data_IF_805430133955
#
_entry.id   IF_805430133955
#
_cell.length_a   1.000
_cell.length_b   1.000
_cell.length_c   1.000
_cell.angle_alpha   90.00
_cell.angle_beta   90.00
_cell.angle_gamma   90.00
#
_symmetry.space_group_name_H-M   'P 1'
#
loop_
_entity.id
_entity.type
_entity.pdbx_description
1 polymer ?
#
# COMPACT_ATOMS: atom_id res chain seq x y z
N UNK A 1 16.26 -3.51 -3.11
CA UNK A 1 15.99 -4.72 -1.85
C UNK A 1 14.07 -5.25 -1.84
N UNK A 2 13.78 -4.15 -1.40
CA UNK A 2 12.46 -4.42 -0.79
C UNK A 2 11.19 -4.63 -1.81
N UNK A 3 11.51 -4.14 -3.17
CA UNK A 3 10.53 -4.43 -3.97
C UNK A 3 10.89 -6.06 -4.80
N UNK A 4 12.26 -6.44 -4.88
CA UNK A 4 12.74 -7.70 -5.00
C UNK A 4 12.12 -9.06 -4.72
N UNK A 5 12.42 -8.80 -3.02
CA UNK A 5 11.85 -9.50 -1.95
C UNK A 5 10.20 -10.10 -2.12
N UNK A 6 9.03 -8.68 -2.47
CA UNK A 6 7.90 -8.74 -2.69
C UNK A 6 7.72 -9.68 -3.99
N UNK A 7 8.31 -8.84 -5.18
CA UNK A 7 7.84 -9.96 -6.30
C UNK A 7 8.32 -11.25 -6.74
N UNK A 8 9.70 -11.77 -5.32
CA UNK A 8 9.93 -13.34 -5.49
C UNK A 8 9.34 -14.13 -4.93
N UNK A 9 8.38 -13.11 -3.91
CA UNK A 9 7.53 -14.19 -2.71
C UNK A 9 6.62 -14.21 -3.25
N UNK A 10 6.04 -13.78 -4.32
CA UNK A 10 4.63 -13.41 -5.18
C UNK A 10 4.44 -14.92 -6.58
N UNK A 11 6.12 -14.66 -6.66
CA UNK A 11 6.30 -15.44 -7.63
C UNK A 11 6.29 -16.84 -7.61
N UNK A 12 6.94 -17.09 -5.93
CA UNK A 12 7.16 -18.31 -5.58
C UNK A 12 5.93 -18.73 -4.84
N UNK A 13 4.89 -18.13 -5.03
CA UNK A 13 3.67 -19.01 -4.25
C UNK A 13 2.43 -19.43 -5.65
N UNK A 14 2.85 -18.40 -6.59
CA UNK A 14 2.47 -18.60 -7.89
C UNK A 14 2.69 -19.99 -8.70
N UNK A 15 4.05 -20.12 -8.47
CA UNK A 15 4.94 -21.33 -8.68
C UNK A 15 4.60 -22.63 -8.11
N UNK A 16 4.62 -22.36 -6.85
CA UNK A 16 3.68 -23.66 -6.08
C UNK A 16 2.66 -23.91 -6.20
N UNK A 17 1.46 -23.03 -6.39
CA UNK A 17 0.14 -23.40 -6.96
C UNK A 17 -0.26 -23.85 -8.13
N UNK A 18 0.77 -23.43 -8.59
CA UNK A 18 0.80 -24.17 -10.38
C UNK A 18 1.26 -25.23 -10.23
N UNK A 19 2.45 -26.05 -9.33
CA UNK A 19 3.41 -26.65 -9.51
C UNK A 19 2.25 -28.05 -8.51
N UNK A 20 1.25 -27.72 -7.72
CA UNK A 20 0.44 -28.01 -7.00
C UNK A 20 -0.66 -28.73 -8.05
N UNK A 21 -1.25 -28.05 -8.47
CA UNK A 21 -2.41 -28.12 -9.63
C UNK A 21 -2.06 -29.47 -10.48
N UNK A 22 -0.30 -28.63 -11.43
CA UNK A 22 -0.02 -29.85 -12.29
C UNK A 22 0.23 -31.49 -11.71
N UNK A 23 0.61 -31.56 -10.53
CA UNK A 23 0.99 -33.00 -9.75
C UNK A 23 -0.36 -33.55 -9.17
N UNK A 24 -1.37 -32.71 -8.99
CA UNK A 24 -2.49 -33.40 -8.50
C UNK A 24 -3.15 -34.07 -9.99
N UNK A 25 -3.09 -33.35 -11.19
CA UNK A 25 -3.57 -33.64 -12.32
C UNK A 25 -3.15 -34.55 -12.63
N UNK A 26 -1.80 -35.28 -12.39
CA UNK A 26 -1.17 -36.28 -12.76
C UNK A 26 -1.52 -37.40 -11.80
N UNK A 27 -1.60 -37.04 -10.48
CA UNK A 27 -1.98 -38.01 -9.52
C UNK A 27 -3.57 -38.10 -9.97
N UNK A 28 -4.72 -37.45 -10.53
CA UNK A 28 -5.85 -37.86 -10.89
C UNK A 28 -6.25 -38.72 -11.85
N UNK A 29 -4.94 -38.55 -12.78
CA UNK A 29 -5.22 -39.16 -14.24
C UNK A 29 -4.90 -40.94 -13.78
N UNK A 30 -3.61 -41.01 -12.52
CA UNK A 30 -3.31 -42.32 -12.08
C UNK A 30 -4.36 -43.17 -11.63
N UNK A 31 -5.10 -42.50 -10.50
CA UNK A 31 -6.44 -42.83 -9.97
C UNK A 31 -7.38 -43.55 -10.98
N UNK A 32 -7.69 -42.67 -11.56
CA UNK A 32 -8.62 -42.83 -12.62
C UNK A 32 -8.65 -44.30 -13.42
N UNK A 33 -7.45 -44.62 -13.97
CA UNK A 33 -7.35 -45.83 -14.33
C UNK A 33 -6.96 -47.33 -13.31
N UNK A 34 -6.77 -47.08 -12.29
CA UNK A 34 -6.55 -47.93 -11.33
C UNK A 34 -7.93 -48.14 -10.90
N UNK A 35 -8.77 -47.16 -10.73
CA UNK A 35 -10.58 -47.34 -10.79
C UNK A 35 -10.76 -48.19 -11.42
N UNK A 36 -10.56 -48.05 -12.76
CA UNK A 36 -11.19 -48.28 -14.55
C UNK A 36 -10.58 -49.89 -13.94
N UNK A 37 -9.28 -50.34 -13.60
CA UNK A 37 -8.33 -51.92 -13.77
C UNK A 37 -9.22 -52.69 -12.69
N UNK A 38 -9.93 -52.31 -11.90
CA UNK A 38 -10.00 -52.39 -10.42
C UNK A 38 -11.89 -53.10 -10.66
N UNK A 39 -12.74 -52.36 -11.42
CA UNK A 39 -14.16 -52.29 -12.02
C UNK A 39 -14.16 -53.18 -12.90
N UNK A 40 -12.83 -53.22 -13.85
CA UNK A 40 -13.14 -54.12 -14.93
C UNK A 40 -12.48 -55.63 -14.82
N UNK A 41 -11.52 -56.02 -13.70
CA UNK A 41 -11.19 -57.04 -12.81
C UNK A 41 -12.30 -57.93 -11.96
N UNK A 42 -12.92 -57.03 -11.32
CA UNK A 42 -14.54 -57.15 -10.53
C UNK A 42 -15.49 -57.85 -11.04
N UNK A 43 -15.50 -57.04 -12.82
CA UNK A 43 -16.78 -57.25 -13.84
C UNK A 43 -16.36 -58.83 -14.30
N UNK A 44 -15.04 -59.53 -14.89
CA UNK A 44 -14.46 -60.41 -15.16
C UNK A 44 -14.58 -61.57 -14.19
N UNK A 45 -14.86 -61.37 -12.59
CA UNK A 45 -14.98 -62.47 -11.83
C UNK A 45 -16.22 -62.80 -10.89
N UNK A 46 -17.13 -61.80 -11.88
CA UNK A 46 -18.57 -61.93 -10.86
C UNK A 46 -19.71 -61.97 -11.83
N UNK A 47 -19.36 -61.69 -13.54
CA UNK A 47 -20.10 -61.44 -14.23
C UNK A 47 -21.28 -61.01 -13.94
N UNK A 48 -21.11 -59.57 -13.62
CA UNK A 48 -22.41 -59.04 -13.24
C UNK A 48 -23.06 -57.74 -14.02
N UNK A 49 -24.10 -57.51 -14.22
CA UNK A 49 -24.87 -56.75 -15.51
C UNK A 49 -24.94 -55.17 -15.02
N UNK A 50 -23.90 -54.92 -13.96
CA UNK A 50 -24.06 -53.45 -13.44
C UNK A 50 -22.51 -52.73 -13.79
N UNK A 51 -21.83 -53.67 -14.67
CA UNK A 51 -20.47 -52.99 -15.27
C UNK A 51 -20.44 -51.17 -15.86
N UNK A 52 -21.58 -51.21 -16.75
CA UNK A 52 -22.18 -49.96 -17.14
C UNK A 52 -22.22 -48.71 -16.25
N UNK A 53 -23.08 -49.55 -14.71
CA UNK A 53 -23.71 -48.36 -14.31
C UNK A 53 -22.35 -47.95 -13.03
N UNK A 54 -21.21 -49.00 -13.24
CA UNK A 54 -20.34 -48.88 -12.19
C UNK A 54 -18.78 -47.63 -12.93
N UNK A 55 -19.02 -48.14 -14.17
CA UNK A 55 -18.03 -47.67 -14.93
C UNK A 55 -18.29 -45.58 -15.06
N UNK A 56 -19.61 -45.88 -15.17
CA UNK A 56 -20.11 -44.41 -15.27
C UNK A 56 -20.62 -43.48 -13.82
N UNK A 57 -20.17 -44.18 -13.49
CA UNK A 57 -20.01 -43.65 -11.38
C UNK A 57 -18.59 -43.30 -11.30
N UNK A 58 -17.66 -44.03 -11.99
CA UNK A 58 -16.04 -43.82 -11.71
C UNK A 58 -16.06 -41.93 -12.87
N UNK A 59 -16.23 -42.37 -13.72
CA UNK A 59 -16.24 -41.40 -14.76
C UNK A 59 -17.32 -39.90 -14.27
N UNK A 60 -18.31 -39.80 -13.45
CA UNK A 60 -18.40 -38.98 -12.88
C UNK A 60 -18.15 -38.45 -12.03
N UNK A 61 -17.50 -39.26 -11.13
CA UNK A 61 -16.17 -39.17 -9.29
C UNK A 61 -15.06 -38.45 -10.23
N UNK A 62 -14.47 -38.66 -11.96
CA UNK A 62 -13.69 -37.99 -12.19
C UNK A 62 -13.60 -36.59 -12.63
N UNK A 63 -14.53 -36.47 -13.29
CA UNK A 63 -14.92 -35.06 -13.75
C UNK A 63 -14.95 -33.75 -12.47
N UNK A 64 -15.93 -34.59 -11.07
CA UNK A 64 -16.07 -33.25 -10.51
C UNK A 64 -14.68 -33.60 -9.51
N UNK A 65 -14.12 -34.09 -9.07
CA UNK A 65 -12.67 -34.20 -8.75
C UNK A 65 -11.88 -32.93 -9.15
N UNK A 66 -11.49 -33.09 -10.78
CA UNK A 66 -11.07 -32.15 -11.36
C UNK A 66 -11.77 -30.58 -11.40
N UNK A 67 -12.46 -30.23 -11.58
CA UNK A 67 -13.35 -28.99 -11.07
C UNK A 67 -12.97 -28.33 -9.69
N UNK A 68 -13.05 -29.00 -8.86
CA UNK A 68 -12.86 -28.22 -7.32
C UNK A 68 -11.52 -28.06 -7.58
N UNK A 69 -10.39 -28.66 -7.96
CA UNK A 69 -9.01 -28.29 -7.54
C UNK A 69 -8.70 -27.07 -8.52
N UNK A 70 -9.28 -26.92 -9.88
CA UNK A 70 -9.10 -25.58 -10.19
C UNK A 70 -9.60 -24.20 -9.62
N UNK A 71 -10.76 -24.71 -9.13
CA UNK A 71 -11.59 -23.38 -7.80
C UNK A 71 -10.83 -23.02 -6.89
N UNK A 72 -10.18 -24.20 -6.07
CA UNK A 72 -9.22 -24.03 -4.94
C UNK A 72 -7.54 -22.46 -5.78
N UNK A 73 -6.97 -23.10 -6.38
CA UNK A 73 -6.06 -22.81 -7.23
C UNK A 73 -6.61 -20.96 -7.52
N UNK A 74 -7.60 -20.98 -8.38
CA UNK A 74 -8.09 -19.38 -8.78
C UNK A 74 -8.22 -18.43 -7.70
N UNK A 75 -8.99 -19.20 -6.60
CA UNK A 75 -9.58 -18.69 -5.02
C UNK A 75 -8.09 -18.00 -4.82
N UNK A 76 -6.83 -18.79 -4.35
CA UNK A 76 -5.64 -18.64 -3.80
C UNK A 76 -5.04 -17.28 -4.89
N UNK A 77 -5.03 -17.50 -5.83
CA UNK A 77 -3.99 -16.32 -7.06
C UNK A 77 -5.12 -15.73 -7.45
N UNK A 78 -6.05 -15.00 -6.73
CA UNK A 78 -6.63 -13.97 -6.87
C UNK A 78 -6.72 -13.06 -5.11
N UNK A 79 -6.69 -13.96 -4.31
CA UNK A 79 -6.44 -13.55 -2.94
C UNK A 79 -4.85 -12.97 -2.97
N UNK A 80 -4.08 -13.84 -3.45
CA UNK A 80 -2.79 -13.16 -3.52
C UNK A 80 -2.68 -11.74 -4.62
N UNK A 81 -3.22 -11.80 -5.41
CA UNK A 81 -2.80 -10.67 -5.90
C UNK A 81 -3.88 -9.38 -5.86
N UNK A 82 -4.33 -9.70 -5.01
CA UNK A 82 -5.21 -8.41 -4.12
C UNK A 82 -4.85 -8.02 -3.14
N UNK A 83 -4.11 -9.58 -2.33
CA UNK A 83 -3.01 -8.90 -0.85
C UNK A 83 -1.61 -8.07 -1.88
N UNK A 84 -1.76 -8.75 -2.94
CA UNK A 84 0.11 -7.93 -3.74
C UNK A 84 -0.36 -6.05 -4.26
N UNK A 85 -1.64 -6.33 -4.54
CA UNK A 85 -2.10 -4.69 -4.80
C UNK A 85 -2.18 -4.09 -4.22
N UNK A 86 -2.94 -4.03 -2.88
CA UNK A 86 -2.73 -3.28 -1.37
C UNK A 86 -1.95 -3.51 -1.16
N UNK A 87 -0.87 -3.73 -0.79
CA UNK A 87 0.67 -3.86 -0.44
C UNK A 87 1.06 -2.66 -1.22
N UNK A 88 1.29 -2.88 -2.44
CA UNK A 88 1.91 -2.13 -3.53
C UNK A 88 1.26 -0.63 -3.77
N UNK A 89 0.12 -0.24 -3.77
CA UNK A 89 -0.52 0.78 -3.10
C UNK A 89 -0.38 1.80 -2.38
N UNK A 90 -0.18 0.75 -0.99
CA UNK A 90 -0.08 1.50 0.61
C UNK A 90 1.79 1.93 -0.01
N UNK A 91 2.81 0.74 -0.28
CA UNK A 91 3.94 1.42 -0.72
C UNK A 91 4.64 2.76 -1.29
N UNK A 92 3.42 2.38 -2.56
CA UNK A 92 3.52 3.49 -3.73
C UNK A 92 3.37 5.06 -2.34
N UNK A 93 1.98 5.02 -2.58
CA UNK A 93 1.92 6.04 -1.54
C UNK A 93 2.58 6.29 -0.70
N UNK A 94 3.29 5.71 0.19
CA UNK A 94 4.35 6.01 1.55
C UNK A 94 5.78 6.50 0.50
N UNK A 95 5.38 6.40 0.06
CA UNK A 95 6.84 7.03 -1.10
C UNK A 95 6.65 7.99 -1.29
N UNK A 96 5.47 8.58 -1.96
CA UNK A 96 4.89 9.83 -2.54
C UNK A 96 5.38 10.47 -1.06
N UNK A 97 4.04 10.18 0.15
CA UNK A 97 4.13 10.98 0.95
C UNK A 97 5.95 11.48 1.26
N UNK A 98 6.61 10.55 1.78
CA UNK A 98 8.11 10.87 1.95
C UNK A 98 8.96 12.09 1.03
N UNK A 99 8.79 11.23 0.03
CA UNK A 99 9.42 12.38 -1.49
C UNK A 99 8.80 13.56 -0.97
N UNK A 100 7.38 14.19 -0.69
CA UNK A 100 6.59 15.08 -0.57
C UNK A 100 7.57 16.13 1.02
N UNK A 101 7.67 15.04 1.88
CA UNK A 101 7.69 15.66 3.01
C UNK A 101 9.51 16.02 2.86
N UNK A 102 10.35 15.31 2.04
CA UNK A 102 11.53 15.19 1.71
C UNK A 102 11.72 16.80 1.16
N UNK A 103 11.23 17.22 -0.03
CA UNK A 103 11.02 18.50 -0.53
C UNK A 103 10.61 19.47 -0.02
N UNK A 104 9.71 19.56 0.78
CA UNK A 104 9.14 20.33 1.96
C UNK A 104 10.46 21.13 2.45
N UNK A 105 10.90 19.83 3.47
CA UNK A 105 12.12 19.58 4.33
C UNK A 105 13.69 20.69 3.72
N UNK A 106 13.45 20.20 2.35
CA UNK A 106 14.60 21.13 1.33
C UNK A 106 14.32 22.43 1.27
N UNK A 107 13.01 22.69 0.81
CA UNK A 107 12.63 23.95 0.29
C UNK A 107 12.43 25.09 1.87
N UNK A 108 12.15 24.52 2.93
CA UNK A 108 11.85 25.16 4.39
C UNK A 108 13.46 24.91 4.81
N UNK A 109 14.48 24.69 4.96
CA UNK A 109 15.96 25.11 5.00
C UNK A 109 16.22 26.32 3.91
N UNK A 110 16.17 25.82 2.48
CA UNK A 110 16.55 26.95 1.89
C UNK A 110 16.00 28.26 1.90
N UNK A 111 14.84 28.46 2.38
CA UNK A 111 13.99 29.63 3.00
C UNK A 111 14.05 30.40 4.45
N UNK A 112 14.89 29.38 4.83
CA UNK A 112 15.23 29.94 6.46
C UNK A 112 16.75 30.42 6.18
N UNK A 113 17.85 29.76 5.34
CA UNK A 113 18.88 29.89 5.12
C UNK A 113 19.45 30.98 4.56
N UNK A 114 18.64 32.09 3.86
CA UNK A 114 18.17 32.99 2.89
C UNK A 114 18.70 33.99 4.19
N UNK A 115 17.91 34.31 5.16
CA UNK A 115 17.50 35.55 6.37
C UNK A 115 18.36 35.40 7.46
N UNK A 116 18.57 33.83 7.31
CA UNK A 116 19.73 33.72 8.29
C UNK A 116 21.42 34.30 7.97
N UNK A 117 21.63 34.03 6.76
CA UNK A 117 22.99 35.01 6.33
C UNK A 117 22.73 36.44 6.35
N UNK A 118 21.44 36.89 5.75
CA UNK A 118 21.66 38.00 5.45
C UNK A 118 21.30 38.70 7.62
N UNK A 119 21.10 38.24 8.01
CA UNK A 119 21.51 38.90 9.47
C UNK A 119 22.85 38.32 9.89
N UNK A 120 23.39 37.57 9.43
CA UNK A 120 25.02 37.44 9.92
C UNK A 120 25.74 38.63 8.90
N UNK A 121 25.41 38.42 7.72
CA UNK A 121 26.57 39.24 6.93
C UNK A 121 26.10 40.40 7.67
N UNK A 122 24.95 41.02 8.36
CA UNK A 122 24.46 42.64 8.40
C UNK A 122 25.89 42.24 10.32
N UNK A 123 25.80 41.48 10.67
CA UNK A 123 26.78 41.42 12.32
C UNK A 123 27.68 41.53 12.18
N UNK A 124 28.53 40.44 10.89
CA UNK A 124 29.48 40.77 10.76
C UNK A 124 30.51 41.99 10.18
N UNK A 125 29.34 42.88 9.47
CA UNK A 125 29.71 44.01 8.94
C UNK A 125 29.83 45.26 10.23
N UNK A 126 28.76 44.99 10.74
CA UNK A 126 29.15 46.02 12.67
C UNK A 126 29.99 45.55 13.14
N UNK A 127 30.58 44.60 12.95
CA UNK A 127 32.03 43.78 13.91
C UNK A 127 33.06 44.98 12.99
N UNK A 128 32.73 44.49 11.93
CA UNK A 128 34.19 44.27 11.39
C UNK A 128 34.65 46.07 10.57
N UNK A 129 33.88 46.98 10.62
CA UNK A 129 34.01 48.14 9.91
C UNK A 129 33.64 48.88 11.14
N UNK A 130 34.34 50.26 11.08
CA UNK A 130 33.57 51.70 11.32
C UNK A 130 32.58 51.87 10.28
N UNK A 131 31.27 51.96 10.85
CA UNK A 131 30.14 52.82 10.44
C UNK A 131 30.03 53.81 11.35
N UNK A 132 29.26 55.29 10.13
CA UNK A 132 28.24 56.02 10.99
C UNK A 132 27.40 55.37 11.31
N UNK A 133 26.93 56.44 12.37
CA UNK A 133 25.42 56.08 12.77
C UNK A 133 24.39 55.65 12.31
N UNK A 134 24.02 56.34 11.18
CA UNK A 134 22.73 55.95 10.50
C UNK A 134 23.09 54.82 9.59
N UNK A 135 24.10 54.33 9.27
CA UNK A 135 24.17 53.35 8.74
C UNK A 135 24.61 52.03 9.87
N UNK A 136 25.18 52.19 10.55
CA UNK A 136 24.86 50.89 11.81
C UNK A 136 23.57 51.03 12.85
N UNK A 137 22.37 51.74 13.06
CA UNK A 137 21.10 51.63 12.54
C UNK A 137 20.47 51.13 11.68
N UNK A 138 20.70 51.41 10.39
CA UNK A 138 19.96 50.54 8.75
C UNK A 138 20.29 49.09 9.42
N UNK A 139 22.07 48.74 9.56
CA UNK A 139 22.41 47.50 9.32
C UNK A 139 21.10 46.67 10.50
N UNK A 140 21.51 47.57 11.49
CA UNK A 140 20.28 46.93 13.04
C UNK A 140 18.83 46.27 12.48
N UNK A 141 18.53 47.65 12.41
CA UNK A 141 16.70 47.35 11.59
C UNK A 141 16.79 46.49 10.57
N UNK A 142 17.53 45.82 9.56
CA UNK A 142 17.39 45.17 8.04
C UNK A 142 17.60 43.43 9.20
N UNK A 143 18.45 43.83 10.36
CA UNK A 143 18.55 42.16 10.74
C UNK A 143 17.61 41.80 11.44
N UNK A 144 17.16 43.09 12.52
CA UNK A 144 16.28 42.98 13.20
C UNK A 144 14.51 42.33 12.52
N UNK A 145 14.55 42.71 11.06
CA UNK A 145 13.06 42.75 10.20
C UNK A 145 13.11 41.10 9.51
N UNK A 146 15.09 40.78 9.56
CA UNK A 146 14.99 39.74 9.00
C UNK A 146 14.50 38.54 10.06
N UNK A 147 14.92 39.08 11.63
CA UNK A 147 14.45 38.05 12.57
C UNK A 147 13.09 37.72 12.68
N UNK A 148 12.32 39.23 12.60
CA UNK A 148 11.35 38.65 12.68
C UNK A 148 10.33 37.97 11.56
N UNK A 149 11.01 37.78 10.35
CA UNK A 149 10.71 37.12 8.84
C UNK A 149 10.80 35.81 9.14
N UNK A 150 11.63 35.38 9.81
CA UNK A 150 12.44 33.72 10.31
C UNK A 150 11.76 33.62 11.37
N UNK A 151 10.97 34.60 12.51
CA UNK A 151 9.83 33.83 13.51
C UNK A 151 8.73 33.77 12.55
N UNK A 152 7.84 34.79 11.65
CA UNK A 152 6.83 34.00 10.93
C UNK A 152 6.97 32.69 10.26
N UNK A 153 7.89 33.06 9.56
CA UNK A 153 8.12 31.49 8.52
C UNK A 153 8.32 30.35 9.84
N UNK A 154 9.02 30.01 10.80
CA UNK A 154 8.59 28.86 11.96
C UNK A 154 7.43 28.56 12.20
N UNK A 155 6.34 29.71 12.54
CA UNK A 155 5.12 30.22 12.89
C UNK A 155 4.20 29.05 11.81
N UNK A 156 4.65 29.61 10.33
CA UNK A 156 3.74 28.87 9.12
C UNK A 156 4.18 27.86 9.48
N UNK A 157 5.44 27.10 9.83
CA UNK A 157 5.96 25.44 9.42
C UNK A 157 5.16 24.93 10.81
N UNK A 158 4.91 25.55 12.20
CA UNK A 158 4.62 24.81 13.23
C UNK A 158 3.26 25.02 13.29
N UNK A 159 2.57 26.14 12.79
CA UNK A 159 0.94 25.99 12.30
C UNK A 159 0.74 24.85 11.04
N UNK A 160 1.41 24.73 10.15
CA UNK A 160 1.46 23.48 8.92
C UNK A 160 1.17 21.78 9.59
N UNK A 161 2.32 21.97 10.49
CA UNK A 161 2.44 20.57 11.05
C UNK A 161 1.23 19.95 12.38
N UNK A 162 0.56 21.10 12.60
CA UNK A 162 -0.17 20.90 13.57
C UNK A 162 -1.52 21.04 12.72
N UNK A 163 -1.91 21.51 11.91
CA UNK A 163 -3.08 21.07 10.51
C UNK A 163 -3.15 20.22 10.11
N UNK A 164 -1.89 19.19 9.51
CA UNK A 164 -1.32 18.04 9.70
C UNK A 164 -1.70 16.48 10.32
N UNK A 165 -1.49 16.95 12.05
CA UNK A 165 -1.87 15.68 12.85
C UNK A 165 -3.56 16.51 12.72
N UNK A 166 -4.04 17.49 13.15
CA UNK A 166 -5.39 17.50 13.25
C UNK A 166 -6.35 17.08 12.15
N UNK A 167 -6.12 16.93 10.96
CA UNK A 167 -6.64 15.97 10.12
C UNK A 167 -6.85 14.52 10.27
N UNK A 168 -5.92 13.74 11.06
CA UNK A 168 -6.15 12.52 11.41
C UNK A 168 -7.37 12.00 12.49
N UNK A 169 -7.19 13.69 13.26
CA UNK A 169 -7.96 13.25 14.32
C UNK A 169 -9.29 13.73 13.73
N UNK A 170 -9.59 14.30 12.99
CA UNK A 170 -10.75 14.72 12.53
C UNK A 170 -11.63 13.74 11.47
N UNK A 171 -11.13 13.20 11.24
CA UNK A 171 -12.04 11.72 10.30
C UNK A 171 -12.70 10.99 10.95
N UNK A 172 -13.08 10.97 12.65
CA UNK A 172 -13.67 10.14 13.28
C UNK A 172 -15.06 10.76 13.92
N UNK A 173 -15.54 11.73 13.58
CA UNK A 173 -16.69 12.52 13.66
C UNK A 173 -17.57 12.75 12.27
N UNK A 174 -18.47 11.85 12.57
CA UNK A 174 -19.88 11.97 11.35
C UNK A 174 -20.65 13.00 11.79
N UNK A 175 -20.30 14.51 11.61
CA UNK A 175 -21.00 15.44 11.75
C UNK A 175 -23.04 15.28 11.53
N UNK A 176 -23.47 14.51 12.46
CA UNK A 176 -25.10 14.73 12.10
C UNK A 176 -25.59 15.60 11.76
N UNK A 177 -25.31 16.70 10.43
CA UNK A 177 -26.11 17.74 10.38
C UNK A 177 -27.83 17.30 10.47
N UNK A 178 -28.06 18.10 11.81
CA UNK A 178 -29.69 18.10 11.96
C UNK A 178 -30.17 19.45 11.21
N UNK A 179 -30.62 18.74 10.05
CA UNK A 179 -32.01 19.30 9.17
C UNK A 179 -32.89 19.24 9.42
N UNK A 180 -33.19 20.40 10.47
CA UNK A 180 -34.63 21.30 11.21
C UNK A 180 -35.43 21.42 10.25
N UNK A 181 -35.98 20.35 9.45
CA UNK A 181 -37.12 20.56 8.81
C UNK A 181 -38.65 20.76 9.98
N UNK A 182 -38.89 22.22 10.40
CA UNK A 182 -40.05 22.14 10.78
C UNK A 182 -40.92 22.31 9.83
N UNK A 183 -41.50 21.65 9.78
CA UNK A 183 -43.05 21.05 9.23
C UNK A 183 -44.15 21.93 9.56
N UNK A 184 -44.35 23.29 9.14
CA UNK A 184 -45.54 24.01 9.24
C UNK A 184 -46.85 23.90 8.83
N UNK A 185 -47.88 23.47 9.37
CA UNK A 185 -48.72 22.50 8.57
C UNK A 185 -49.86 22.05 9.21
N UNK A 186 -50.63 22.47 9.51
CA UNK A 186 -51.45 22.29 10.69
C UNK A 186 -52.35 23.16 11.50
#
# INVERSE_FOLDING_TARGET
>A
MKFTIAYSLVFICAGSHCFWGYSLHRGSERIYHLEKEVVALKNTLHATTSYDTALHRVEDAHQRRRRQYWGEGTTFLVLTLLASGIVYYAYYRQRQLSKLQQNFMLSVTHELKTPLAGIKLNMQTLQRRKLDEEVQQKLIRTAVYETDRLNDLCNNILMATQMESKKEAMYSDAVKLQGDYSGRGG
#
